data_IF_143717935872
#
_entry.id   IF_143717935872
#
_cell.length_a   1.000
_cell.length_b   1.000
_cell.length_c   1.000
_cell.angle_alpha   90.00
_cell.angle_beta   90.00
_cell.angle_gamma   90.00
#
_symmetry.space_group_name_H-M   'P 1'
#
loop_
_entity.id
_entity.type
_entity.pdbx_description
1 polymer ?
#
# COMPACT_ATOMS: atom_id res chain seq x y z
N UNK A 1 -28.16 -22.22 -5.24
CA UNK A 1 -26.90 -22.10 -3.95
C UNK A 1 -25.89 -21.76 -4.63
N UNK A 2 -24.89 -20.58 -5.31
CA UNK A 2 -23.50 -20.55 -5.67
C UNK A 2 -22.31 -20.57 -4.77
N UNK A 3 -21.38 -21.27 -4.01
CA UNK A 3 -20.44 -21.40 -3.24
C UNK A 3 -19.96 -20.08 -3.15
N UNK A 4 -19.58 -19.57 -2.43
CA UNK A 4 -18.69 -17.97 -2.48
C UNK A 4 -17.15 -18.74 -3.05
N UNK A 5 -16.93 -18.06 -3.97
CA UNK A 5 -14.93 -18.14 -4.35
C UNK A 5 -14.08 -18.51 -3.77
N UNK A 6 -13.22 -18.98 -4.17
CA UNK A 6 -12.69 -19.64 -2.36
C UNK A 6 -11.41 -18.43 -2.68
N UNK A 7 -11.20 -17.88 -1.74
CA UNK A 7 -10.42 -16.40 -1.77
C UNK A 7 -9.03 -16.81 -2.57
N UNK A 8 -8.83 -15.66 -3.13
CA UNK A 8 -7.55 -15.49 -4.15
C UNK A 8 -6.43 -15.72 -3.23
N UNK A 9 -5.49 -16.02 -3.77
CA UNK A 9 -3.73 -15.66 -3.27
C UNK A 9 -3.88 -14.74 -2.24
N UNK A 10 -3.08 -15.31 -1.19
CA UNK A 10 -2.79 -13.66 -0.45
C UNK A 10 -1.28 -13.30 -0.98
N UNK A 11 -1.44 -11.70 -0.79
CA UNK A 11 0.13 -11.27 -1.28
C UNK A 11 0.26 -9.86 -0.28
N UNK A 12 1.56 -8.89 -0.52
CA UNK A 12 1.50 -8.00 0.28
C UNK A 12 2.17 -7.41 -1.11
N UNK A 13 1.85 -6.40 -0.88
CA UNK A 13 2.43 -4.85 -1.95
C UNK A 13 3.21 -3.84 -1.12
N UNK A 14 4.22 -3.70 -1.67
CA UNK A 14 5.68 -3.49 -1.16
C UNK A 14 5.67 -1.55 -2.03
N UNK A 15 6.12 -0.89 -1.20
CA UNK A 15 5.76 0.55 -1.89
C UNK A 15 7.34 1.55 -1.40
N UNK A 16 8.11 1.57 -2.41
CA UNK A 16 9.66 2.28 -1.79
C UNK A 16 9.51 3.53 -1.65
N UNK A 17 9.53 4.67 -1.15
CA UNK A 17 9.20 5.85 -1.83
C UNK A 17 10.33 6.57 -0.70
N UNK A 18 10.70 7.87 -1.92
CA UNK A 18 11.55 9.04 -1.16
C UNK A 18 10.93 10.04 -0.48
N UNK A 19 9.25 10.05 -0.27
CA UNK A 19 8.42 10.81 0.42
C UNK A 19 8.18 11.28 -0.55
N UNK A 20 7.56 10.99 -1.71
CA UNK A 20 7.42 12.30 -2.95
C UNK A 20 5.19 12.16 -2.02
N UNK A 21 4.88 13.11 -2.31
CA UNK A 21 3.32 13.54 -2.48
C UNK A 21 2.48 12.67 -2.65
N UNK A 22 3.02 12.14 -3.98
CA UNK A 22 2.62 10.56 -4.96
C UNK A 22 1.94 9.52 -4.26
N UNK A 23 2.84 9.26 -3.45
CA UNK A 23 2.57 8.16 -1.86
C UNK A 23 0.87 8.10 -1.42
N UNK A 24 0.56 9.09 -1.49
CA UNK A 24 -0.87 9.43 -0.75
C UNK A 24 -1.66 8.88 -1.69
N UNK A 25 -1.80 9.71 -2.85
CA UNK A 25 -2.26 9.09 -4.30
C UNK A 25 -2.60 7.28 -4.30
N UNK A 26 -1.12 6.94 -4.37
CA UNK A 26 -1.09 5.56 -4.77
C UNK A 26 -1.87 4.33 -3.87
N UNK A 27 -1.59 5.45 -2.05
CA UNK A 27 -2.52 4.50 -1.00
C UNK A 27 -4.14 4.66 -1.32
N UNK A 28 -4.14 5.92 -1.74
CA UNK A 28 -5.94 6.02 -1.83
C UNK A 28 -6.39 5.20 -2.98
N UNK A 29 -5.63 5.09 -4.37
CA UNK A 29 -6.20 4.17 -5.39
C UNK A 29 -6.02 2.80 -4.92
N UNK A 30 -5.21 2.63 -4.72
CA UNK A 30 -4.76 0.87 -3.82
C UNK A 30 -6.15 0.40 -2.60
N UNK A 31 -6.47 1.66 -2.07
CA UNK A 31 -7.74 1.34 -0.84
C UNK A 31 -9.25 1.17 -2.07
N UNK A 32 -9.15 2.25 -2.95
CA UNK A 32 -10.69 2.18 -3.79
C UNK A 32 -10.60 1.16 -4.79
N UNK A 33 -9.81 0.38 -4.93
CA UNK A 33 -9.49 -0.94 -5.80
C UNK A 33 -10.77 -2.04 -5.34
N UNK A 34 -11.67 -2.55 -6.45
CA UNK A 34 -12.54 -3.66 -6.57
C UNK A 34 -11.93 -4.92 -6.63
N UNK A 35 -10.72 -5.15 -6.69
CA UNK A 35 -10.16 -6.19 -7.00
C UNK A 35 -9.92 -7.23 -5.44
N UNK A 36 -9.20 -8.19 -5.39
CA UNK A 36 -8.52 -8.87 -4.03
C UNK A 36 -7.45 -7.44 -3.62
N UNK A 37 -8.33 -7.50 -2.02
CA UNK A 37 -7.14 -6.74 -1.63
C UNK A 37 -6.00 -7.43 -0.66
N UNK A 38 -4.88 -6.33 -0.90
CA UNK A 38 -3.37 -7.38 -0.13
C UNK A 38 -3.90 -7.83 1.23
N UNK A 39 -3.39 -8.73 1.75
CA UNK A 39 -2.87 -9.03 3.55
C UNK A 39 -2.20 -7.90 4.07
N UNK A 40 -1.51 -7.10 3.33
CA UNK A 40 -0.80 -6.24 3.66
C UNK A 40 0.22 -5.03 3.13
N UNK A 41 0.47 -3.72 3.53
CA UNK A 41 0.80 -3.00 2.84
C UNK A 41 1.69 -2.43 3.15
N UNK A 42 3.25 -2.53 2.82
CA UNK A 42 5.04 -1.93 3.21
C UNK A 42 4.89 -0.94 2.65
N UNK A 43 5.42 0.11 3.62
CA UNK A 43 5.68 1.60 2.89
C UNK A 43 7.82 1.50 3.26
N UNK A 44 8.44 1.33 2.46
CA UNK A 44 9.82 1.12 2.60
C UNK A 44 10.08 3.13 2.03
N UNK A 45 10.31 3.75 3.49
CA UNK A 45 10.81 4.84 3.79
C UNK A 45 12.33 4.95 3.38
N UNK A 46 12.48 5.37 1.78
CA UNK A 46 13.84 5.09 1.04
C UNK A 46 14.75 6.84 1.19
N UNK A 47 14.21 7.94 2.02
CA UNK A 47 14.77 9.35 2.18
C UNK A 47 16.08 9.18 2.73
N UNK A 48 17.13 9.68 2.13
CA UNK A 48 18.51 10.09 2.92
C UNK A 48 18.66 10.11 3.74
N UNK A 49 17.42 11.32 4.56
CA UNK A 49 17.17 11.68 5.96
C UNK A 49 16.35 11.17 6.64
N UNK A 50 15.51 10.34 6.45
CA UNK A 50 14.59 9.29 6.89
C UNK A 50 14.54 9.35 8.14
N UNK A 51 15.65 9.78 9.11
CA UNK A 51 15.79 9.33 10.60
C UNK A 51 15.06 10.56 11.34
N UNK A 52 14.93 12.11 10.53
CA UNK A 52 14.60 13.50 10.58
C UNK A 52 13.40 13.59 11.26
N UNK A 53 12.45 13.14 10.59
CA UNK A 53 11.08 12.79 11.09
C UNK A 53 10.63 12.01 9.85
N UNK A 54 9.16 10.81 10.49
CA UNK A 54 8.31 10.16 9.94
C UNK A 54 7.65 11.02 8.66
N UNK A 55 7.48 9.76 7.46
CA UNK A 55 6.76 9.83 6.05
C UNK A 55 5.41 10.74 6.90
N UNK A 56 4.77 11.55 6.14
CA UNK A 56 3.79 12.40 6.63
C UNK A 56 2.71 11.91 5.70
N UNK A 57 1.85 11.04 6.07
CA UNK A 57 0.49 10.46 5.03
C UNK A 57 -0.76 11.71 5.37
N UNK A 58 -1.26 12.61 4.66
CA UNK A 58 -2.23 13.56 4.87
C UNK A 58 -4.05 12.65 4.24
#
# INVERSE_FOLDING_TARGET
>A
MTPPAAPGPAFAVVVPSVGRPSLQRLLDTLAAQSGPAPAEVVVADDRRDAGAAPLVLT
#
